data_IF_934041672361
#
_entry.id   IF_934041672361
#
_cell.length_a   1.000
_cell.length_b   1.000
_cell.length_c   1.000
_cell.angle_alpha   90.00
_cell.angle_beta   90.00
_cell.angle_gamma   90.00
#
_symmetry.space_group_name_H-M   'P 1'
#
loop_
_entity.id
_entity.type
_entity.pdbx_description
1 polymer ?
#
# COMPACT_ATOMS: atom_id res chain seq x y z
N UNK A 1 10.49 27.90 4.74
CA UNK A 1 10.58 26.40 4.07
C UNK A 1 9.09 25.47 4.84
N UNK A 2 8.67 26.26 5.64
CA UNK A 2 7.07 25.36 6.03
C UNK A 2 6.01 25.42 5.13
N UNK A 3 5.97 26.03 3.97
CA UNK A 3 5.64 25.66 3.04
C UNK A 3 5.75 24.81 1.86
N UNK A 4 7.19 24.39 1.28
CA UNK A 4 6.71 23.24 0.59
C UNK A 4 6.92 22.11 1.16
N UNK A 5 7.37 22.07 2.54
CA UNK A 5 6.45 20.50 3.82
C UNK A 5 5.26 20.50 3.42
N UNK A 6 4.47 21.21 3.42
CA UNK A 6 2.90 20.88 3.47
C UNK A 6 2.36 21.05 2.08
N UNK A 7 3.10 21.45 0.93
CA UNK A 7 3.21 21.56 -0.41
C UNK A 7 3.13 19.82 -0.41
N UNK A 8 4.17 19.08 -0.33
CA UNK A 8 4.71 17.79 0.00
C UNK A 8 4.01 17.09 0.32
N UNK A 9 3.34 16.88 1.25
CA UNK A 9 2.17 16.31 1.90
C UNK A 9 0.69 16.48 0.98
N UNK A 10 0.52 17.41 0.87
CA UNK A 10 -0.57 17.56 -0.17
C UNK A 10 -1.01 16.95 -1.66
N UNK A 11 0.68 16.76 -2.31
CA UNK A 11 0.71 16.56 -3.24
C UNK A 11 0.29 15.06 -2.94
N UNK A 12 1.52 14.21 -2.04
CA UNK A 12 1.45 12.82 -1.90
C UNK A 12 -0.25 12.50 -1.50
N UNK A 13 -1.09 13.27 -0.87
CA UNK A 13 -2.83 12.99 -0.41
C UNK A 13 -3.40 13.14 -1.50
N UNK A 14 -3.02 14.46 -2.58
CA UNK A 14 -3.35 14.11 -3.83
C UNK A 14 -3.63 13.48 -5.07
N UNK A 15 -1.99 12.41 -4.93
CA UNK A 15 -1.93 11.54 -5.88
C UNK A 15 -2.25 10.07 -5.30
N UNK A 16 -3.07 9.96 -3.77
CA UNK A 16 -3.31 8.77 -3.10
C UNK A 16 -4.01 7.89 -3.37
N UNK A 17 -5.20 7.93 -4.53
CA UNK A 17 -5.60 6.99 -4.84
C UNK A 17 -5.03 6.68 -6.32
N UNK A 18 -4.34 7.47 -7.11
CA UNK A 18 -3.89 7.26 -8.18
C UNK A 18 -2.69 6.02 -7.65
N UNK A 19 -1.77 6.28 -7.00
CA UNK A 19 -0.62 5.20 -6.54
C UNK A 19 -1.23 4.27 -5.66
N UNK A 20 -2.41 4.25 -5.16
CA UNK A 20 -2.98 2.97 -4.81
C UNK A 20 -3.66 1.77 -6.10
N UNK A 21 -3.92 2.68 -6.76
CA UNK A 21 -4.77 1.80 -8.29
C UNK A 21 -3.21 0.81 -8.63
N UNK A 22 -1.97 2.17 -8.73
CA UNK A 22 -1.02 1.53 -9.07
C UNK A 22 0.10 0.32 -8.56
N UNK A 23 -0.14 0.71 -6.70
CA UNK A 23 0.74 -0.24 -5.80
C UNK A 23 -0.66 -1.51 -6.34
N UNK A 24 -1.88 -1.66 -6.35
CA UNK A 24 -2.66 -2.69 -6.13
C UNK A 24 -2.60 -4.13 -7.24
N UNK A 25 -2.00 -3.12 -8.79
CA UNK A 25 -1.55 -4.31 -9.91
C UNK A 25 0.04 -4.68 -9.82
N UNK A 26 0.59 -4.25 -8.64
CA UNK A 26 1.95 -5.07 -8.76
C UNK A 26 2.11 -6.09 -8.17
N UNK A 27 2.96 -7.28 -8.58
CA UNK A 27 3.00 -8.39 -7.71
C UNK A 27 3.64 -8.02 -6.42
N UNK A 28 2.74 -9.57 -5.06
CA UNK A 28 3.39 -9.81 -4.06
C UNK A 28 4.48 -9.33 -3.80
N UNK A 29 5.67 -10.10 -4.52
CA UNK A 29 6.93 -9.77 -3.95
C UNK A 29 7.59 -8.25 -4.26
N UNK A 30 6.69 -7.78 -5.33
CA UNK A 30 7.49 -6.26 -5.49
C UNK A 30 6.75 -5.25 -4.86
N UNK A 31 5.75 -6.14 -3.89
CA UNK A 31 4.84 -5.05 -2.80
C UNK A 31 5.91 -5.09 -1.47
N UNK A 32 6.49 -6.34 -1.25
CA UNK A 32 7.09 -6.63 -0.33
C UNK A 32 8.41 -5.95 -0.12
N UNK A 33 9.05 -6.17 -1.17
CA UNK A 33 10.35 -5.49 -1.39
C UNK A 33 9.68 -3.64 -0.81
N UNK A 34 8.75 -2.93 -1.66
CA UNK A 34 8.47 -1.63 -1.58
C UNK A 34 8.32 -1.32 0.19
N UNK A 35 7.67 -2.20 0.57
CA UNK A 35 6.76 -2.24 2.21
C UNK A 35 8.56 -2.36 3.12
N UNK A 36 9.35 -3.04 2.70
CA UNK A 36 10.50 -3.15 3.37
C UNK A 36 11.37 -2.30 2.98
N UNK A 37 11.82 -1.33 2.00
CA UNK A 37 12.40 -0.33 1.57
C UNK A 37 11.70 0.59 2.47
N UNK A 38 10.40 1.06 2.79
CA UNK A 38 10.41 2.43 3.09
C UNK A 38 10.09 1.97 4.89
N UNK A 39 10.39 1.03 4.95
CA UNK A 39 10.31 0.71 6.51
C UNK A 39 11.48 1.15 6.75
N UNK A 40 12.86 0.52 6.17
CA UNK A 40 13.97 0.76 6.24
C UNK A 40 14.27 2.12 6.39
N UNK A 41 13.85 2.98 5.95
CA UNK A 41 13.88 4.05 5.55
C UNK A 41 13.25 5.10 6.48
N UNK A 42 12.20 4.64 6.97
CA UNK A 42 11.14 5.37 8.68
C UNK A 42 11.90 5.34 9.46
N UNK A 43 12.46 3.76 9.36
CA UNK A 43 13.02 3.68 10.86
C UNK A 43 14.53 4.37 10.60
N UNK A 44 15.47 4.03 9.66
CA UNK A 44 16.44 5.16 9.79
C UNK A 44 16.30 6.10 10.48
N UNK A 45 14.94 7.08 9.45
CA UNK A 45 14.86 8.77 9.51
C UNK A 45 14.39 8.60 11.22
N UNK A 46 13.72 7.76 11.99
CA UNK A 46 13.21 8.27 13.03
C UNK A 46 14.44 7.94 13.70
N UNK A 47 15.07 7.03 13.88
CA UNK A 47 16.54 7.09 14.81
C UNK A 47 17.54 8.14 14.78
N UNK A 48 17.49 9.12 13.01
CA UNK A 48 18.27 9.92 13.16
C UNK A 48 17.72 11.34 13.34
N UNK A 49 16.35 11.29 13.68
CA UNK A 49 15.52 12.49 14.35
C UNK A 49 15.07 12.95 13.21
N UNK A 50 14.89 12.81 11.60
CA UNK A 50 14.82 13.89 10.39
C UNK A 50 13.14 13.64 10.18
N UNK A 51 12.60 14.37 11.39
CA UNK A 51 11.25 14.67 11.62
C UNK A 51 10.14 14.29 10.39
N UNK A 52 10.35 15.50 9.23
CA UNK A 52 10.06 15.95 7.94
C UNK A 52 10.05 14.14 7.01
N UNK A 53 11.35 13.90 6.98
CA UNK A 53 12.03 12.35 6.26
C UNK A 53 10.53 11.03 6.75
N UNK A 54 10.97 10.74 8.48
CA UNK A 54 10.21 9.99 9.29
C UNK A 54 8.59 10.25 8.74
N UNK A 55 7.55 11.24 8.66
CA UNK A 55 6.65 11.76 8.37
C UNK A 55 6.37 11.55 6.82
N UNK A 56 6.95 11.17 5.49
CA UNK A 56 6.94 11.09 4.39
C UNK A 56 6.95 9.38 3.98
N UNK A 57 7.83 8.80 4.81
CA UNK A 57 8.55 7.55 4.65
C UNK A 57 7.18 7.01 5.23
N UNK A 58 7.03 7.51 6.51
CA UNK A 58 5.89 6.77 7.13
C UNK A 58 4.34 6.30 6.09
N UNK A 59 3.90 7.77 5.68
CA UNK A 59 2.86 7.68 4.42
C UNK A 59 2.94 6.74 3.25
N UNK A 60 4.37 6.91 2.81
CA UNK A 60 4.45 5.44 1.87
C UNK A 60 4.31 3.91 2.43
N UNK A 61 5.38 4.03 3.44
CA UNK A 61 4.49 2.81 4.47
C UNK A 61 3.14 1.88 4.24
N UNK A 62 2.59 2.83 4.99
CA UNK A 62 0.90 2.74 5.08
C UNK A 62 0.22 2.71 3.68
N UNK A 63 0.72 3.35 2.64
CA UNK A 63 0.23 3.20 1.56
C UNK A 63 0.06 1.81 0.32
N UNK A 64 1.71 1.55 0.78
CA UNK A 64 1.43 -0.02 0.91
C UNK A 64 0.92 -1.48 1.39
N UNK A 65 0.91 -0.52 2.75
CA UNK A 65 0.09 -1.68 3.58
C UNK A 65 -1.13 -1.81 3.41
N UNK A 66 -2.01 -0.66 2.88
CA UNK A 66 -3.10 -0.98 2.54
C UNK A 66 -3.43 -1.74 1.33
N UNK A 67 -2.27 -1.30 0.19
CA UNK A 67 -2.72 -2.11 -1.42
C UNK A 67 -2.44 -3.33 -0.90
N UNK A 68 -1.90 -4.10 -0.09
CA UNK A 68 -1.30 -5.29 0.24
C UNK A 68 -3.38 -5.64 0.83
N UNK A 69 -3.28 -5.27 2.31
CA UNK A 69 -4.50 -5.60 2.76
C UNK A 69 -5.71 -5.80 1.55
N UNK A 70 -5.41 -4.79 0.49
CA UNK A 70 -6.85 -4.40 -0.19
C UNK A 70 -6.91 -6.01 -1.41
N UNK A 71 -5.59 -6.33 -1.68
CA UNK A 71 -5.34 -7.33 -2.48
C UNK A 71 -5.14 -8.50 -2.10
N UNK A 72 -5.31 -8.82 -1.08
CA UNK A 72 -5.35 -10.00 0.09
C UNK A 72 -7.21 -9.97 0.17
N UNK A 73 -7.69 -9.56 0.06
CA UNK A 73 -9.15 -9.58 0.50
C UNK A 73 -9.91 -9.69 -1.14
N UNK A 74 -9.09 -8.90 -2.10
CA UNK A 74 -9.60 -9.26 -3.18
C UNK A 74 -9.56 -10.90 -4.02
N UNK A 75 -8.32 -11.20 -3.59
CA UNK A 75 -8.07 -13.12 -3.40
C UNK A 75 -8.71 -13.65 -2.72
N UNK A 76 -8.96 -13.92 -1.87
CA UNK A 76 -9.91 -14.25 -0.94
C UNK A 76 -11.84 -14.22 -1.31
N UNK A 77 -11.83 -12.71 -1.84
CA UNK A 77 -13.32 -12.62 -2.85
C UNK A 77 -12.81 -13.74 -4.09
N UNK A 78 -12.26 -13.75 -4.36
CA UNK A 78 -12.21 -14.46 -6.08
C UNK A 78 -12.22 -16.30 -5.67
N UNK A 79 -11.83 -16.52 -4.42
CA UNK A 79 -11.59 -17.95 -3.82
C UNK A 79 -12.90 -18.16 -3.52
N UNK A 80 -13.96 -17.32 -2.46
CA UNK A 80 -15.12 -17.71 -2.47
C UNK A 80 -16.24 -17.71 -3.44
N UNK A 81 -15.99 -16.79 -4.93
CA UNK A 81 -16.65 -16.76 -5.63
C UNK A 81 -16.28 -18.16 -6.87
N UNK A 82 -15.32 -18.77 -6.80
CA UNK A 82 -14.75 -19.73 -7.70
C UNK A 82 -15.82 -21.10 -6.85
N UNK A 83 -15.48 -21.16 -5.43
CA UNK A 83 -16.14 -22.01 -4.85
C UNK A 83 -17.81 -21.82 -5.20
N UNK A 84 -18.73 -21.23 -4.93
CA UNK A 84 -19.99 -21.05 -5.19
C UNK A 84 -20.49 -21.21 -6.64
N UNK A 85 -19.56 -21.27 -7.49
CA UNK A 85 -19.96 -21.79 -8.96
C UNK A 85 -19.76 -23.14 -9.32
N UNK A 86 -18.79 -24.13 -8.43
CA UNK A 86 -18.09 -24.92 -8.61
C UNK A 86 -20.06 -25.66 -7.76
N UNK A 87 -20.50 -25.74 -6.91
CA UNK A 87 -21.33 -25.99 -6.18
C UNK A 87 -22.77 -25.65 -7.04
N UNK A 88 -22.61 -24.80 -7.91
CA UNK A 88 -24.21 -24.58 -8.48
C UNK A 88 -23.95 -25.64 -10.01
N UNK A 89 -22.48 -25.94 -10.43
CA UNK A 89 -22.32 -26.86 -11.23
C UNK A 89 -22.39 -28.12 -11.35
N UNK A 90 -22.60 -28.69 -9.72
CA UNK A 90 -22.90 -29.74 -9.39
C UNK A 90 -24.15 -30.04 -9.00
N UNK A 91 -25.01 -29.06 -8.77
CA UNK A 91 -26.45 -29.40 -8.29
C UNK A 91 -27.53 -29.40 -9.54
N UNK A 92 -26.71 -28.53 -10.69
CA UNK A 92 -27.47 -28.70 -12.41
C UNK A 92 -27.03 -29.83 -12.97
#
# INVERSE_FOLDING_TARGET
MKNKFIETLKFIEDKRTENLQKLINLSNDKLDDLKKYYYDWFKGAEESGYKESTIVNLKHYNLIEEAIKIKQWNDEQKKINRRKKIIISHVF
#
